data_IF_721469047833
#
_entry.id   IF_721469047833
#
_cell.length_a   1.000
_cell.length_b   1.000
_cell.length_c   1.000
_cell.angle_alpha   90.00
_cell.angle_beta   90.00
_cell.angle_gamma   90.00
#
_symmetry.space_group_name_H-M   'P 1'
#
loop_
_entity.id
_entity.type
_entity.pdbx_description
1 polymer ?
#
# COMPACT_ATOMS: atom_id res chain seq x y z
N UNK A 1 9.89 -4.27 3.10
CA UNK A 1 9.90 -4.88 2.34
C UNK A 1 11.29 -4.20 1.78
N UNK A 2 11.36 -3.02 1.57
CA UNK A 2 12.75 -2.40 1.01
C UNK A 2 14.03 -2.19 2.33
N UNK A 3 13.85 -2.02 3.46
CA UNK A 3 14.60 -2.93 4.94
C UNK A 3 15.19 -3.94 4.16
N UNK A 4 14.63 -5.18 3.95
CA UNK A 4 14.91 -6.63 3.51
C UNK A 4 15.54 -6.30 2.96
N UNK A 5 15.03 -5.71 1.38
CA UNK A 5 16.07 -5.53 0.09
C UNK A 5 17.23 -4.96 -0.06
N UNK A 6 17.47 -3.94 1.08
CA UNK A 6 18.94 -3.41 1.60
C UNK A 6 19.58 -4.36 2.11
N UNK A 7 19.40 -5.06 3.07
CA UNK A 7 20.12 -5.99 3.64
C UNK A 7 20.52 -7.02 2.70
N UNK A 8 19.81 -7.44 1.76
CA UNK A 8 19.99 -8.38 0.34
C UNK A 8 20.69 -7.58 -0.71
N UNK A 9 21.13 -6.67 -0.31
CA UNK A 9 21.91 -5.21 -1.30
C UNK A 9 21.52 -4.20 -2.39
N UNK A 10 20.33 -4.26 -2.29
CA UNK A 10 19.52 -3.47 -2.88
C UNK A 10 19.65 -1.91 -2.62
N UNK A 11 20.08 -0.87 -3.23
CA UNK A 11 20.62 0.42 -2.99
C UNK A 11 19.17 1.39 -3.84
N UNK A 12 18.66 0.92 -4.53
CA UNK A 12 17.40 1.72 -4.65
C UNK A 12 16.01 1.31 -4.69
N UNK A 13 15.05 1.78 -4.02
CA UNK A 13 14.15 1.52 -3.85
C UNK A 13 13.25 1.15 -5.23
N UNK A 14 13.47 1.92 -5.84
CA UNK A 14 12.94 2.00 -7.54
C UNK A 14 13.20 0.76 -8.52
N UNK A 15 14.09 0.49 -8.14
CA UNK A 15 14.36 -0.73 -8.56
C UNK A 15 13.74 -2.38 -8.18
N UNK A 16 13.00 -2.35 -6.64
CA UNK A 16 12.63 -3.04 -6.21
C UNK A 16 11.51 -3.75 -7.09
N UNK A 17 10.83 -2.81 -7.60
CA UNK A 17 9.20 -3.18 -8.42
C UNK A 17 9.83 -3.29 -9.92
N UNK A 18 11.02 -3.95 -9.82
CA UNK A 18 11.69 -4.37 -11.24
C UNK A 18 12.57 -5.33 -11.21
N UNK A 19 12.50 -6.11 -10.10
CA UNK A 19 12.72 -7.37 -9.62
C UNK A 19 11.87 -8.42 -10.64
N UNK A 20 12.47 -9.72 -10.69
CA UNK A 20 11.46 -10.72 -11.13
C UNK A 20 10.68 -11.27 -10.07
N UNK A 21 9.41 -11.15 -10.30
CA UNK A 21 8.19 -11.73 -9.30
C UNK A 21 8.34 -12.46 -7.97
N UNK A 22 9.13 -13.66 -8.40
CA UNK A 22 9.99 -14.78 -7.50
C UNK A 22 10.72 -14.02 -6.72
N UNK A 23 11.28 -13.17 -7.01
CA UNK A 23 12.28 -12.23 -5.88
C UNK A 23 11.58 -11.41 -5.27
N UNK A 24 10.47 -10.62 -5.41
CA UNK A 24 9.39 -9.98 -4.57
C UNK A 24 8.60 -10.62 -3.65
N UNK A 25 8.03 -11.82 -4.08
CA UNK A 25 7.77 -12.70 -3.47
C UNK A 25 8.47 -13.56 -2.36
N UNK A 26 9.48 -13.35 -2.44
CA UNK A 26 10.74 -14.09 -0.82
C UNK A 26 11.07 -12.40 0.03
N UNK A 27 11.34 -11.34 -1.02
CA UNK A 27 11.35 -10.10 0.12
C UNK A 27 9.95 -10.02 0.65
N UNK A 28 8.83 -10.06 0.47
CA UNK A 28 7.51 -9.83 0.92
C UNK A 28 7.23 -10.85 1.86
N UNK A 29 7.59 -11.81 1.98
CA UNK A 29 7.43 -12.88 2.83
C UNK A 29 8.27 -12.65 4.22
N UNK A 30 9.76 -12.40 3.36
CA UNK A 30 10.52 -12.22 4.71
C UNK A 30 9.76 -10.88 5.11
N UNK A 31 9.40 -9.55 4.56
CA UNK A 31 9.28 -8.64 5.39
C UNK A 31 8.06 -9.46 6.68
N UNK A 32 7.30 -10.07 5.53
CA UNK A 32 6.23 -10.13 6.65
C UNK A 32 6.23 -11.02 8.15
N UNK A 33 6.76 -11.43 8.01
CA UNK A 33 7.39 -12.68 8.96
C UNK A 33 8.03 -11.77 10.06
N UNK A 34 8.93 -10.85 9.33
CA UNK A 34 9.45 -9.76 10.47
C UNK A 34 8.37 -9.09 10.85
N UNK A 35 7.70 -8.49 10.17
CA UNK A 35 6.24 -7.95 10.64
C UNK A 35 5.66 -8.08 11.96
N UNK A 36 5.55 -9.75 11.78
CA UNK A 36 4.44 -10.85 12.67
C UNK A 36 5.89 -10.97 13.76
N UNK A 37 6.37 -10.51 13.86
CA UNK A 37 8.12 -10.51 14.83
C UNK A 37 7.50 -9.61 15.86
N UNK A 38 7.14 -8.33 15.21
CA UNK A 38 6.53 -7.09 16.06
C UNK A 38 6.09 -7.47 17.46
N UNK A 39 6.60 -7.19 18.76
CA UNK A 39 6.28 -7.28 20.24
C UNK A 39 5.20 -6.04 20.29
N UNK A 40 4.96 -4.91 19.85
CA UNK A 40 4.30 -3.83 20.22
C UNK A 40 2.22 -4.30 20.17
N UNK A 41 1.83 -3.48 20.75
CA UNK A 41 0.37 -3.72 21.02
C UNK A 41 0.04 -3.53 19.94
N UNK A 42 -0.10 -2.02 19.18
CA UNK A 42 -0.47 -1.35 17.39
C UNK A 42 0.94 -1.58 16.44
N UNK A 43 1.03 -2.37 15.32
CA UNK A 43 1.74 -2.10 14.43
C UNK A 43 1.25 -1.77 13.25
N UNK A 44 1.15 -0.14 12.39
CA UNK A 44 0.97 0.27 11.32
C UNK A 44 1.88 -0.07 10.37
N UNK A 45 1.53 -0.61 9.34
CA UNK A 45 1.96 -0.75 8.52
C UNK A 45 1.20 -0.06 7.11
N UNK A 46 2.28 0.74 6.93
CA UNK A 46 2.59 1.22 5.59
C UNK A 46 2.77 1.05 4.58
N UNK A 47 1.40 0.65 3.31
CA UNK A 47 2.09 -0.41 2.07
C UNK A 47 0.93 0.60 0.84
N UNK A 48 1.44 -0.06 0.11
CA UNK A 48 0.30 -0.18 -1.48
C UNK A 48 -0.47 -1.61 -1.59
N UNK A 49 -1.88 -1.33 -2.24
CA UNK A 49 -2.28 -2.65 -2.03
C UNK A 49 -2.18 -3.49 -3.48
N UNK A 50 -1.43 -2.52 -4.21
CA UNK A 50 -0.97 -2.88 -5.62
C UNK A 50 0.54 -2.40 -5.98
N UNK A 51 1.52 -3.21 -6.48
CA UNK A 51 1.95 -2.13 -7.63
C UNK A 51 2.24 -2.42 -8.82
N UNK A 52 1.64 -1.26 -9.42
CA UNK A 52 2.06 -1.03 -11.06
C UNK A 52 3.38 -1.37 -11.71
N UNK A 53 3.17 -2.63 -12.17
CA UNK A 53 4.32 -3.11 -12.87
C UNK A 53 4.26 -2.90 -14.85
N UNK A 54 4.89 -3.85 -15.85
CA UNK A 54 4.65 -3.85 -17.33
C UNK A 54 3.92 -5.04 -17.27
N UNK A 55 3.80 -5.93 -16.45
CA UNK A 55 2.87 -7.23 -16.37
C UNK A 55 1.46 -6.66 -15.75
N UNK A 56 1.10 -6.18 -15.38
CA UNK A 56 -0.25 -5.21 -14.72
C UNK A 56 0.28 -5.11 -13.05
N UNK A 57 -0.87 -5.09 -12.18
CA UNK A 57 -1.09 -4.85 -10.89
C UNK A 57 -1.22 -5.77 -10.05
N UNK A 58 0.45 -5.58 -9.54
CA UNK A 58 0.75 -6.84 -8.84
C UNK A 58 0.54 -6.51 -7.47
N UNK A 59 -0.04 -7.49 -6.53
CA UNK A 59 -0.87 -7.59 -5.29
C UNK A 59 0.24 -7.40 -4.01
N UNK A 60 -0.19 -6.10 -3.67
CA UNK A 60 0.93 -5.43 -2.57
C UNK A 60 0.55 -6.18 -0.99
N UNK A 61 -0.52 -6.93 -0.92
CA UNK A 61 -1.02 -7.44 0.51
C UNK A 61 -1.65 -9.26 -0.37
N UNK A 62 -0.34 -10.52 -1.24
CA UNK A 62 -0.93 -11.55 -1.54
C UNK A 62 -1.43 -12.56 -0.68
N UNK A 63 -2.62 -13.52 -0.45
CA UNK A 63 -2.49 -14.64 0.60
C UNK A 63 -1.41 -14.61 0.73
N UNK A 64 -0.43 -15.18 0.94
CA UNK A 64 0.70 -15.72 1.95
C UNK A 64 1.20 -15.39 2.62
N UNK A 65 1.29 -13.49 2.22
CA UNK A 65 2.17 -12.36 3.13
C UNK A 65 0.48 -12.48 4.37
N UNK A 66 -0.55 -12.17 3.73
CA UNK A 66 -1.91 -11.91 4.62
C UNK A 66 -1.79 -13.06 5.82
N UNK A 67 -1.21 -14.63 5.22
CA UNK A 67 -1.47 -15.91 6.31
C UNK A 67 -0.28 -15.43 7.40
N UNK A 68 0.75 -14.41 6.81
CA UNK A 68 1.58 -14.62 8.33
C UNK A 68 1.45 -13.17 9.16
N UNK A 69 1.31 -11.80 8.42
CA UNK A 69 0.94 -10.76 9.34
C UNK A 69 -1.01 -10.87 10.18
N UNK A 70 -1.71 -11.59 9.47
CA UNK A 70 -2.88 -11.40 9.78
C UNK A 70 -3.00 -10.08 10.44
N UNK A 71 -3.45 -9.34 9.88
CA UNK A 71 -4.16 -7.73 10.20
C UNK A 71 -5.19 -8.01 10.50
N UNK A 72 -5.51 -7.09 11.30
CA UNK A 72 -6.86 -6.71 12.33
C UNK A 72 -7.58 -6.00 11.34
N UNK A 73 -6.96 -5.17 11.00
CA UNK A 73 -7.57 -3.79 10.16
C UNK A 73 -7.18 -3.44 9.14
N UNK A 74 -7.85 -2.82 7.83
CA UNK A 74 -7.60 -2.29 6.55
C UNK A 74 -8.06 -0.75 6.57
N UNK A 75 -7.23 0.34 6.76
CA UNK A 75 -7.17 1.50 5.99
C UNK A 75 -6.85 1.62 4.56
N UNK A 76 -7.99 1.98 3.68
CA UNK A 76 -7.67 2.41 2.57
C UNK A 76 -7.56 3.44 2.35
N UNK A 77 -6.57 4.69 2.41
CA UNK A 77 -6.71 5.66 2.18
C UNK A 77 -6.77 6.28 0.42
N UNK A 78 -7.36 7.30 0.46
CA UNK A 78 -7.56 7.77 -0.89
C UNK A 78 -7.70 9.46 -1.12
N UNK A 79 -8.10 10.02 -2.42
CA UNK A 79 -8.72 11.49 -2.33
C UNK A 79 -9.70 11.04 -3.64
N UNK A 80 -10.19 12.86 -4.21
CA UNK A 80 -10.78 12.84 -5.14
C UNK A 80 -9.46 12.63 -6.25
N UNK A 81 -9.88 11.56 -7.55
CA UNK A 81 -8.79 11.67 -8.90
C UNK A 81 -8.15 12.95 -9.19
N UNK A 82 -9.19 13.62 -9.37
CA UNK A 82 -8.48 15.51 -9.15
C UNK A 82 -7.52 15.57 -8.49
N UNK A 83 -7.95 15.60 -7.33
CA UNK A 83 -6.88 16.23 -5.93
C UNK A 83 -5.38 15.76 -6.02
N UNK A 84 -5.37 13.98 -6.24
CA UNK A 84 -4.35 13.10 -6.61
C UNK A 84 -3.60 13.50 -7.92
N UNK A 85 -4.27 13.80 -9.07
CA UNK A 85 -4.14 14.28 -10.18
C UNK A 85 -3.01 15.72 -10.32
N UNK A 86 -3.40 16.60 -9.24
CA UNK A 86 -3.09 18.04 -8.59
C UNK A 86 -1.71 17.62 -8.05
N UNK A 87 -2.07 16.80 -6.87
CA UNK A 87 -0.71 16.83 -6.32
C UNK A 87 0.34 16.17 -7.15
N UNK A 88 0.29 14.87 -7.86
CA UNK A 88 0.88 14.48 -8.52
C UNK A 88 2.09 15.52 -9.67
N UNK A 89 1.22 16.56 -10.14
CA UNK A 89 1.48 17.59 -10.94
C UNK A 89 2.50 18.34 -10.41
N UNK A 90 2.61 18.83 -9.55
CA UNK A 90 2.99 19.97 -8.36
C UNK A 90 4.10 18.97 -7.73
N UNK A 91 4.37 17.80 -7.64
CA UNK A 91 5.49 16.94 -6.94
C UNK A 91 6.24 16.62 -7.99
N UNK A 92 7.64 17.16 -7.17
CA UNK A 92 8.99 17.26 -8.65
C UNK A 92 9.94 16.43 -8.14
N UNK A 93 9.62 15.74 -7.47
CA UNK A 93 10.75 14.60 -6.31
C UNK A 93 10.25 13.76 -7.03
N UNK A 94 9.24 13.18 -7.67
CA UNK A 94 9.39 11.62 -8.34
C UNK A 94 9.03 11.38 -9.86
N UNK A 95 9.86 10.86 -10.61
CA UNK A 95 9.00 10.26 -12.14
C UNK A 95 8.33 9.64 -12.26
N UNK A 96 6.90 10.17 -12.73
CA UNK A 96 5.67 9.36 -12.72
C UNK A 96 5.65 9.24 -14.78
N UNK A 97 6.13 8.37 -15.09
CA UNK A 97 5.70 7.72 -16.58
C UNK A 97 4.45 7.99 -16.96
N UNK A 98 3.31 7.98 -16.53
CA UNK A 98 1.82 7.32 -17.06
C UNK A 98 1.06 8.26 -16.34
N UNK A 99 0.91 9.57 -15.69
CA UNK A 99 0.35 9.80 -15.20
C UNK A 99 -1.27 11.38 -16.07
N UNK A 100 -1.98 9.97 -15.67
CA UNK A 100 -3.27 10.72 -16.16
C UNK A 100 -4.66 10.70 -15.03
N UNK A 101 -5.43 11.70 -15.74
CA UNK A 101 -6.85 11.26 -14.53
C UNK A 101 -7.65 10.33 -14.70
N UNK A 102 -7.32 9.44 -15.83
CA UNK A 102 -8.09 8.25 -16.30
C UNK A 102 -7.10 7.26 -15.52
N UNK A 103 -5.93 7.07 -15.71
CA UNK A 103 -5.11 6.41 -15.03
C UNK A 103 -5.14 6.40 -13.64
N UNK A 104 -5.86 7.64 -12.94
CA UNK A 104 -5.57 7.50 -11.40
C UNK A 104 -7.26 7.21 -11.04
N UNK A 105 -8.03 7.06 -11.92
CA UNK A 105 -9.48 6.92 -11.56
C UNK A 105 -9.34 5.31 -11.40
N UNK A 106 -8.78 4.78 -12.83
CA UNK A 106 -8.08 3.19 -12.58
C UNK A 106 -7.58 2.76 -11.34
N UNK A 107 -6.51 3.11 -11.31
CA UNK A 107 -5.91 2.99 -9.86
C UNK A 107 -6.53 2.81 -8.90
N UNK A 108 -7.75 3.81 -8.54
CA UNK A 108 -8.75 3.75 -7.35
C UNK A 108 -9.71 2.74 -7.28
N UNK A 109 -10.08 2.44 -8.38
CA UNK A 109 -10.99 1.03 -9.01
C UNK A 109 -10.16 -0.15 -8.37
N UNK A 110 -9.27 -0.53 -9.16
CA UNK A 110 -8.08 -1.51 -8.56
C UNK A 110 -7.57 -1.82 -7.33
N UNK A 111 -7.38 -0.15 -6.24
CA UNK A 111 -7.16 -0.49 -5.01
C UNK A 111 -8.33 -0.83 -4.20
N UNK A 112 -9.35 -0.31 -4.79
CA UNK A 112 -11.13 -0.88 -4.12
C UNK A 112 -10.93 -2.17 -3.89
N UNK A 113 -10.79 -2.53 -4.91
CA UNK A 113 -11.27 -4.60 -5.41
C UNK A 113 -10.01 -4.83 -4.52
N UNK A 114 -8.99 -4.81 -4.49
CA UNK A 114 -7.90 -5.71 -4.28
C UNK A 114 -7.95 -5.42 -2.56
N UNK A 115 -8.31 -4.16 -1.75
CA UNK A 115 -8.42 -4.10 -0.54
C UNK A 115 -9.80 -5.26 -0.05
N UNK A 116 -10.30 -4.77 -1.02
CA UNK A 116 -11.80 -5.80 -0.64
C UNK A 116 -12.00 -7.08 -0.28
N UNK A 117 -11.16 -7.96 -1.63
CA UNK A 117 -10.28 -9.06 -1.84
C UNK A 117 -9.74 -9.29 -0.64
N UNK A 118 -8.66 -8.71 0.05
CA UNK A 118 -8.13 -8.81 1.50
C UNK A 118 -9.03 -8.65 2.64
N UNK A 119 -9.83 -8.01 2.58
CA UNK A 119 -10.75 -7.98 3.81
C UNK A 119 -11.67 -9.57 3.94
N UNK A 120 -12.19 -9.88 2.59
CA UNK A 120 -12.90 -11.23 2.33
C UNK A 120 -11.89 -12.41 2.53
N UNK A 121 -10.48 -12.56 2.07
CA UNK A 121 -9.48 -12.97 2.58
C UNK A 121 -9.17 -13.75 4.22
N UNK A 122 -9.08 -12.56 4.95
CA UNK A 122 -8.54 -12.23 6.16
C UNK A 122 -9.33 -12.16 7.19
N UNK A 123 -10.79 -11.95 6.66
CA UNK A 123 -12.07 -11.65 7.66
C UNK A 123 -12.14 -9.85 8.31
N UNK A 124 -10.76 -9.40 7.96
CA UNK A 124 -10.74 -7.97 8.65
C UNK A 124 -11.42 -6.73 7.83
N UNK A 125 -12.45 -5.97 8.60
CA UNK A 125 -13.00 -4.65 8.41
C UNK A 125 -12.28 -3.64 7.36
N UNK A 126 -12.57 -2.85 6.79
CA UNK A 126 -12.51 -2.12 6.21
C UNK A 126 -12.65 -0.70 6.08
N UNK A 127 -11.62 0.16 6.87
CA UNK A 127 -12.09 1.48 6.57
C UNK A 127 -11.68 2.32 5.75
N UNK A 128 -12.66 3.18 4.65
CA UNK A 128 -12.19 4.13 3.83
C UNK A 128 -12.11 5.54 4.61
N UNK A 129 -10.95 5.87 3.98
CA UNK A 129 -10.22 7.34 4.30
C UNK A 129 -10.57 8.20 3.48
N UNK A 130 -10.85 9.10 3.54
CA UNK A 130 -11.14 10.68 2.55
C UNK A 130 -9.89 11.03 2.87
N UNK A 131 -8.59 11.85 1.95
CA UNK A 131 -7.73 12.58 2.36
C UNK A 131 -7.66 14.21 1.26
N UNK A 132 -8.79 14.78 1.91
CA UNK A 132 -9.34 16.04 0.85
C UNK A 132 -7.95 16.98 1.30
N UNK A 133 -8.08 17.78 0.05
CA UNK A 133 -6.66 19.06 -0.01
C UNK A 133 -6.62 19.91 1.41
N UNK A 134 -5.76 20.14 2.02
CA UNK A 134 -5.98 20.88 3.22
C UNK A 134 -6.32 20.17 4.50
N UNK A 135 -6.59 19.39 4.47
CA UNK A 135 -7.31 18.38 5.73
C UNK A 135 -6.77 17.19 6.01
N UNK A 136 -5.42 16.73 6.32
CA UNK A 136 -4.44 15.99 6.78
C UNK A 136 -4.87 15.40 7.59
N UNK A 137 -5.15 16.19 9.09
CA UNK A 137 -5.63 16.08 10.20
C UNK A 137 -6.82 15.39 10.40
N UNK A 138 -7.76 15.76 9.61
CA UNK A 138 -9.04 15.11 9.52
C UNK A 138 -8.99 13.90 9.16
N UNK A 139 -7.85 13.88 8.33
CA UNK A 139 -7.82 12.32 7.78
C UNK A 139 -7.29 11.70 8.96
N UNK A 140 -5.86 11.84 9.27
CA UNK A 140 -5.20 11.07 10.59
C UNK A 140 -6.02 10.74 11.99
N UNK A 141 -7.01 11.92 12.01
CA UNK A 141 -8.07 11.78 13.40
C UNK A 141 -8.74 10.70 12.91
N UNK A 142 -9.91 10.35 11.64
CA UNK A 142 -10.09 9.29 11.12
C UNK A 142 -9.64 8.01 11.16
N UNK A 143 -8.27 7.96 10.68
CA UNK A 143 -7.21 6.46 10.82
C UNK A 143 -7.30 6.14 12.15
N UNK A 144 -6.86 7.05 13.36
CA UNK A 144 -6.94 6.56 14.69
C UNK A 144 -8.08 6.31 15.57
N UNK A 145 -9.24 6.67 15.22
CA UNK A 145 -10.85 6.41 15.55
C UNK A 145 -10.90 4.85 15.08
N UNK A 146 -10.61 4.65 14.04
CA UNK A 146 -11.00 3.45 13.45
C UNK A 146 -9.99 2.40 14.07
N UNK A 147 -9.03 2.77 14.80
CA UNK A 147 -8.17 2.02 15.58
C UNK A 147 -8.49 1.55 17.25
N UNK A 148 -9.85 2.54 17.50
CA UNK A 148 -9.82 2.70 18.50
C UNK A 148 -9.18 2.75 19.89
N UNK A 149 -8.78 4.34 18.78
CA UNK A 149 -7.54 5.50 19.76
C UNK A 149 -8.05 6.31 19.97
#
# INVERSE_FOLDING_TARGET
MFDVAKQNGLTDRDELRKLPISKQQELQKTAAEKIASCTEEIVIIDTHAFISSPEGYYPGLPEHVLKIIKPSNFVSVSAKPEEIYSRRMSDDTRNRDKNTLANVKKELDVQSGMISACAVITGSPVKYVLNREGKVDEAADKIIQSLGL
#
